data_IF_637344828832
#
_entry.id   IF_637344828832
#
_cell.length_a   1.000
_cell.length_b   1.000
_cell.length_c   1.000
_cell.angle_alpha   90.00
_cell.angle_beta   90.00
_cell.angle_gamma   90.00
#
_symmetry.space_group_name_H-M   'P 1'
#
loop_
_entity.id
_entity.type
_entity.pdbx_description
1 polymer ?
#
# COMPACT_ATOMS: atom_id res chain seq x y z
N UNK A 1 33.39 -24.67 9.46
CA UNK A 1 32.32 -23.85 8.72
C UNK A 1 31.28 -23.36 9.20
N UNK A 2 30.92 -21.78 9.84
CA UNK A 2 30.03 -21.02 10.94
C UNK A 2 28.54 -21.56 9.91
N UNK A 3 27.85 -21.80 10.79
CA UNK A 3 26.56 -22.05 9.70
C UNK A 3 25.56 -20.22 9.90
N UNK A 4 25.91 -19.67 8.70
CA UNK A 4 25.19 -18.33 8.43
C UNK A 4 24.04 -18.42 8.37
N UNK A 5 23.66 -18.53 10.04
CA UNK A 5 21.85 -18.41 10.68
C UNK A 5 21.91 -16.43 10.10
N UNK A 6 21.36 -16.47 8.65
CA UNK A 6 20.79 -15.48 8.00
C UNK A 6 19.82 -15.45 8.35
N UNK A 7 19.66 -15.41 9.63
CA UNK A 7 17.76 -14.67 9.71
C UNK A 7 17.36 -13.72 9.44
N UNK A 8 16.36 -13.11 8.47
CA UNK A 8 16.31 -12.24 7.24
C UNK A 8 15.04 -11.84 8.64
N UNK A 9 15.42 -10.98 8.86
CA UNK A 9 15.02 -9.82 10.49
C UNK A 9 13.23 -9.85 8.97
N UNK A 10 12.06 -10.29 9.70
CA UNK A 10 11.16 -10.09 8.95
C UNK A 10 10.57 -8.81 9.46
N UNK A 11 10.66 -7.64 9.11
CA UNK A 11 10.08 -6.55 9.95
C UNK A 11 8.79 -6.83 9.43
N UNK A 12 8.50 -6.96 11.11
CA UNK A 12 6.72 -6.48 11.31
C UNK A 12 6.08 -5.12 10.63
N UNK A 13 5.15 -5.53 9.85
CA UNK A 13 4.47 -4.65 9.33
C UNK A 13 3.00 -4.52 10.47
N UNK A 14 3.69 -3.32 11.43
CA UNK A 14 2.85 -2.28 12.11
C UNK A 14 1.83 -1.51 11.68
N UNK A 15 0.87 -1.31 12.62
CA UNK A 15 0.16 0.17 12.18
C UNK A 15 1.16 1.03 12.81
N UNK A 16 1.64 2.47 11.75
CA UNK A 16 2.59 3.48 11.76
C UNK A 16 1.52 4.77 12.09
N UNK A 17 1.83 5.27 13.01
CA UNK A 17 1.34 6.38 13.76
C UNK A 17 0.82 7.49 12.58
N UNK A 18 2.47 7.82 11.75
CA UNK A 18 2.50 8.48 10.79
C UNK A 18 1.69 8.49 9.92
N UNK A 19 0.64 7.34 9.73
CA UNK A 19 -0.18 6.87 8.25
C UNK A 19 -1.54 6.76 8.72
N UNK A 20 -1.89 6.51 10.20
CA UNK A 20 -3.04 6.87 10.72
C UNK A 20 -4.00 7.27 9.85
N UNK A 21 -3.79 9.00 9.35
CA UNK A 21 -4.74 9.80 9.06
C UNK A 21 -5.02 9.32 7.66
N UNK A 22 -4.26 8.55 6.63
CA UNK A 22 -4.55 7.99 5.42
C UNK A 22 -5.55 6.49 5.66
N UNK A 23 -5.56 5.76 6.97
CA UNK A 23 -6.06 4.70 7.16
C UNK A 23 -7.68 4.86 7.45
N UNK A 24 -8.00 6.37 8.48
CA UNK A 24 -9.28 6.85 8.16
C UNK A 24 -9.66 7.72 6.93
N UNK A 25 -9.07 8.14 6.24
CA UNK A 25 -8.88 8.35 4.80
C UNK A 25 -10.11 7.45 3.97
N UNK A 26 -9.32 6.07 3.84
CA UNK A 26 -9.50 4.71 3.68
C UNK A 26 -11.21 4.13 4.20
N UNK A 27 -11.12 4.61 5.36
CA UNK A 27 -12.63 3.99 6.22
C UNK A 27 -13.72 4.85 6.29
N UNK A 28 -13.10 6.49 5.61
CA UNK A 28 -14.13 6.97 5.35
C UNK A 28 -14.91 6.93 3.93
N UNK A 29 -14.08 6.43 3.65
CA UNK A 29 -14.45 6.28 1.88
C UNK A 29 -14.06 7.80 1.02
N UNK A 30 -13.28 8.56 1.84
CA UNK A 30 -13.06 9.39 0.99
C UNK A 30 -11.55 9.18 0.05
N UNK A 31 -10.91 8.31 0.23
CA UNK A 31 -10.05 7.57 -0.79
C UNK A 31 -10.74 6.65 -1.75
N UNK A 32 -10.62 6.83 -3.08
CA UNK A 32 -11.55 6.55 -4.02
C UNK A 32 -10.57 6.21 -5.16
N UNK A 33 -9.28 6.66 -4.99
CA UNK A 33 -8.38 6.07 -5.71
C UNK A 33 -6.97 6.36 -5.61
N UNK A 34 -6.27 4.63 -5.38
CA UNK A 34 -5.02 5.00 -4.83
C UNK A 34 -3.77 5.83 -5.19
N UNK A 35 -4.64 6.69 -6.72
CA UNK A 35 -3.34 7.54 -6.38
C UNK A 35 -3.02 8.97 -5.87
N UNK A 36 -4.44 9.07 -4.94
CA UNK A 36 -4.94 10.08 -4.06
C UNK A 36 -3.52 10.06 -3.21
N UNK A 37 -2.91 8.37 -2.90
CA UNK A 37 -1.89 8.78 -2.08
C UNK A 37 -0.37 9.48 -2.54
N UNK A 38 0.07 9.85 -3.31
CA UNK A 38 0.51 10.89 -3.64
C UNK A 38 0.66 12.01 -2.86
N UNK A 39 -0.66 12.42 -2.35
CA UNK A 39 -0.76 13.96 -1.91
C UNK A 39 -0.04 13.61 0.05
N UNK A 40 -0.18 12.65 0.53
CA UNK A 40 -0.27 11.83 1.65
C UNK A 40 1.38 10.90 2.05
N UNK A 41 2.60 11.71 2.05
CA UNK A 41 3.67 11.84 2.46
C UNK A 41 4.19 10.31 1.28
N UNK A 42 3.85 10.42 0.17
CA UNK A 42 4.40 9.00 -0.67
C UNK A 42 5.66 8.54 -0.39
N UNK A 43 6.71 9.42 -0.43
CA UNK A 43 8.32 9.01 -0.23
C UNK A 43 8.37 8.20 0.87
N UNK A 44 7.72 8.52 1.89
CA UNK A 44 7.72 8.05 3.29
C UNK A 44 6.92 6.57 3.14
N UNK A 45 5.97 6.48 2.62
CA UNK A 45 4.92 5.58 2.04
C UNK A 45 5.71 4.71 1.07
N UNK A 46 6.36 5.08 0.46
CA UNK A 46 7.19 3.60 -0.78
C UNK A 46 8.41 3.71 0.09
N UNK A 47 9.25 3.89 1.01
CA UNK A 47 9.98 3.79 1.77
C UNK A 47 9.89 2.50 2.91
N UNK A 48 8.50 2.86 3.29
CA UNK A 48 7.99 2.11 4.60
C UNK A 48 7.50 0.85 3.31
N UNK A 49 7.14 0.58 2.49
CA UNK A 49 6.89 -0.61 1.79
C UNK A 49 7.75 -1.24 1.21
N UNK A 50 9.10 -0.53 1.42
CA UNK A 50 10.67 -1.15 0.57
C UNK A 50 10.43 -1.45 -1.28
N UNK A 51 9.67 -0.39 -1.50
CA UNK A 51 9.35 -0.18 -3.22
C UNK A 51 10.16 1.51 -3.34
N UNK A 52 10.70 1.06 -4.59
CA UNK A 52 11.21 2.32 -5.53
C UNK A 52 10.43 3.59 -5.75
N UNK A 53 10.75 4.77 -5.48
CA UNK A 53 9.78 5.67 -5.53
C UNK A 53 8.85 5.81 -6.88
N UNK A 54 9.43 5.94 -7.82
CA UNK A 54 9.28 5.66 -9.14
C UNK A 54 7.80 4.58 -9.09
N UNK A 55 8.29 2.93 -8.68
CA UNK A 55 8.29 2.00 -8.56
C UNK A 55 6.33 2.16 -7.83
N UNK A 56 6.65 2.76 -6.91
CA UNK A 56 5.31 3.35 -5.92
C UNK A 56 4.16 3.53 -6.92
N UNK A 57 5.13 5.24 -7.10
CA UNK A 57 3.71 5.95 -8.09
C UNK A 57 3.42 5.30 -9.35
N UNK A 58 4.45 4.42 -9.73
CA UNK A 58 4.12 3.67 -11.42
C UNK A 58 2.16 2.86 -10.36
N UNK A 59 2.67 2.05 -9.96
CA UNK A 59 1.47 1.21 -9.07
C UNK A 59 0.38 1.76 -8.39
N UNK A 60 0.90 3.15 -7.98
CA UNK A 60 -0.41 4.35 -7.44
C UNK A 60 -1.47 4.65 -8.87
N UNK A 61 -0.93 4.82 -10.08
CA UNK A 61 -1.66 5.37 -11.41
C UNK A 61 -1.79 3.88 -12.20
N UNK A 62 -1.65 2.52 -11.51
CA UNK A 62 -1.68 1.85 -12.41
C UNK A 62 -2.09 0.21 -11.24
N UNK A 63 -3.17 0.26 -10.23
CA UNK A 63 -3.79 -0.21 -9.30
C UNK A 63 -3.33 -1.92 -9.24
N UNK A 64 -3.43 -2.29 -10.90
CA UNK A 64 -3.53 -3.61 -11.00
C UNK A 64 -1.96 -4.17 -10.88
N UNK A 65 -1.03 -3.30 -10.89
CA UNK A 65 0.33 -3.84 -11.07
C UNK A 65 0.92 -4.08 -8.95
N UNK A 66 -0.52 -3.19 -8.04
CA UNK A 66 0.28 -4.31 -6.93
C UNK A 66 -0.59 -5.97 -6.88
N UNK A 67 0.63 -6.19 -6.38
CA UNK A 67 0.44 -7.61 -5.68
C UNK A 67 -0.46 -7.63 -4.07
N UNK A 68 -0.97 -8.90 -3.84
CA UNK A 68 -1.70 -8.90 -2.72
C UNK A 68 -0.77 -9.01 -1.72
N UNK A 69 0.16 -9.27 -1.37
CA UNK A 69 1.04 -8.90 -0.27
C UNK A 69 1.74 -7.36 -0.22
N UNK A 70 1.32 -6.54 -1.53
CA UNK A 70 1.74 -5.58 -0.82
C UNK A 70 0.55 -4.32 -0.43
N UNK A 71 -0.59 -5.19 -1.25
CA UNK A 71 -2.34 -4.29 -0.02
C UNK A 71 -1.85 -4.86 1.13
N UNK A 72 -1.57 -5.96 1.80
CA UNK A 72 -1.65 -6.37 2.79
C UNK A 72 -0.55 -5.36 3.81
N UNK A 73 0.65 -5.16 2.79
CA UNK A 73 1.82 -4.31 4.02
C UNK A 73 0.84 -2.82 3.93
N UNK A 74 0.30 -2.55 2.79
CA UNK A 74 -0.34 -1.20 3.14
C UNK A 74 -1.86 -0.83 3.80
N UNK A 75 -1.91 -1.47 3.83
CA UNK A 75 -3.22 -1.73 5.29
C UNK A 75 -2.88 -1.72 6.77
N UNK A 76 -1.88 -2.84 6.70
CA UNK A 76 -1.49 -3.03 7.64
C UNK A 76 -0.53 -1.60 8.00
N UNK A 77 0.04 -0.73 7.42
CA UNK A 77 1.04 0.38 7.28
C UNK A 77 -0.04 1.50 7.89
N UNK A 78 -1.06 1.90 7.30
CA UNK A 78 -2.16 2.69 7.50
C UNK A 78 -3.07 2.55 8.33
N UNK A 79 -3.13 1.31 9.04
CA UNK A 79 -4.50 0.82 9.95
C UNK A 79 -5.63 0.77 9.40
N UNK A 80 -5.86 0.14 8.64
CA UNK A 80 -7.09 -0.56 7.54
C UNK A 80 -7.12 -1.82 6.87
N UNK A 81 -8.46 -2.15 6.72
CA UNK A 81 -8.67 -3.83 6.40
C UNK A 81 -8.37 -3.07 5.06
N UNK A 82 -7.58 -4.65 4.47
CA UNK A 82 -7.08 -4.80 2.93
C UNK A 82 -8.07 -5.03 1.88
N UNK A 83 -9.12 -5.53 2.59
CA UNK A 83 -10.21 -5.73 1.60
C UNK A 83 -10.76 -4.59 1.23
N UNK A 84 -10.87 -3.01 1.97
CA UNK A 84 -10.98 -1.55 1.82
C UNK A 84 -10.60 -1.29 0.60
N UNK A 85 -9.25 -1.48 0.70
CA UNK A 85 -7.96 -0.60 -0.46
C UNK A 85 -8.24 -2.04 -1.95
N UNK A 86 -8.52 -3.09 -1.55
CA UNK A 86 -8.70 -4.16 -2.65
C UNK A 86 -9.91 -3.61 -3.48
N UNK A 87 -11.29 -3.25 -3.02
CA UNK A 87 -12.10 -3.04 -3.09
C UNK A 87 -12.00 -1.72 -3.98
N UNK A 88 -11.30 -0.85 -4.05
CA UNK A 88 -10.82 0.29 -5.22
C UNK A 88 -10.15 0.04 -5.59
N UNK A 89 -8.91 -1.01 -5.55
CA UNK A 89 -8.60 -1.35 -6.72
C UNK A 89 -9.08 -2.19 -7.92
N UNK A 90 -10.03 -2.78 -7.56
CA UNK A 90 -11.29 -3.19 -8.17
C UNK A 90 -11.70 -2.72 -9.08
N UNK A 91 -12.41 -1.64 -8.72
CA UNK A 91 -13.39 -0.24 -8.91
C UNK A 91 -12.72 0.19 -10.11
N UNK A 92 -11.04 0.45 -9.78
CA UNK A 92 -10.22 1.18 -10.55
C UNK A 92 -10.19 0.50 -12.26
N UNK A 93 -9.66 -0.52 -12.18
CA UNK A 93 -9.30 -1.80 -13.16
C UNK A 93 -10.84 -1.95 -13.62
N UNK A 94 -11.98 -2.51 -13.28
CA UNK A 94 -13.07 -1.98 -13.77
C UNK A 94 -13.43 -0.69 -14.51
N UNK A 95 -13.52 0.41 -14.03
CA UNK A 95 -13.21 1.67 -14.86
C UNK A 95 -12.62 1.70 -15.94
N UNK A 96 -10.95 1.33 -15.92
CA UNK A 96 -9.83 1.19 -16.81
C UNK A 96 -10.56 0.53 -18.17
N UNK A 97 -10.88 -0.80 -17.88
CA UNK A 97 -11.12 -1.84 -18.72
C UNK A 97 -12.31 -2.14 -19.57
N UNK A 98 -13.18 -1.57 -18.81
CA UNK A 98 -14.93 -1.26 -19.06
C UNK A 98 -15.33 -2.51 -18.37
N UNK A 99 -14.82 -3.23 -17.26
CA UNK A 99 -15.71 -4.53 -17.06
C UNK A 99 -16.61 -4.60 -16.08
#
# INVERSE_FOLDING_TARGET
MKPRDSKKKIQEFSIDEEFEEIGALFNQGLIKKLSRLEEHKPTNLSKKLQMGYNTYTERLRNPELFSIEDLIKLSKLVGTDYQIILRIVQKEIKEKYGV
#
